data_IF_804441988359
#
_entry.id   IF_804441988359
#
_cell.length_a   1.000
_cell.length_b   1.000
_cell.length_c   1.000
_cell.angle_alpha   90.00
_cell.angle_beta   90.00
_cell.angle_gamma   90.00
#
_symmetry.space_group_name_H-M   'P 1'
#
loop_
_entity.id
_entity.type
_entity.pdbx_description
1 polymer ?
#
# COMPACT_ATOMS: atom_id res chain seq x y z
N UNK A 1 7.85 -14.76 3.81
CA UNK A 1 7.93 -13.68 3.10
C UNK A 1 7.13 -14.54 1.74
N UNK A 2 7.97 -15.39 1.70
CA UNK A 2 7.10 -15.94 0.27
C UNK A 2 5.49 -16.26 0.11
N UNK A 3 5.28 -16.88 1.29
CA UNK A 3 3.80 -17.16 1.54
C UNK A 3 2.80 -16.09 1.23
N UNK A 4 3.10 -15.08 1.83
CA UNK A 4 2.56 -13.69 1.31
C UNK A 4 2.66 -13.09 -0.39
N UNK A 5 3.33 -13.03 -0.74
CA UNK A 5 3.64 -12.93 -2.27
C UNK A 5 2.72 -14.06 -2.85
N UNK A 6 2.91 -15.00 -2.68
CA UNK A 6 1.58 -16.45 -3.07
C UNK A 6 0.20 -15.63 -2.90
N UNK A 7 -0.12 -15.32 -1.95
CA UNK A 7 -1.37 -15.09 -1.13
C UNK A 7 -1.98 -13.77 -2.21
N UNK A 8 -1.11 -13.18 -2.30
CA UNK A 8 -1.15 -11.30 -3.34
C UNK A 8 -1.68 -12.05 -4.29
N UNK A 9 -0.11 -12.72 -5.05
CA UNK A 9 -0.93 -13.07 -6.27
C UNK A 9 -1.87 -13.46 -6.46
N UNK A 10 -2.55 -14.75 -5.73
CA UNK A 10 -3.61 -15.62 -6.23
C UNK A 10 -4.94 -14.85 -5.93
N UNK A 11 -4.99 -13.63 -4.85
CA UNK A 11 -6.19 -12.97 -4.90
C UNK A 11 -5.70 -12.09 -5.58
N UNK A 12 -5.28 -11.07 -6.10
CA UNK A 12 -5.13 -10.16 -6.63
C UNK A 12 -5.58 -10.98 -8.51
N UNK A 13 -4.78 -11.81 -8.96
CA UNK A 13 -4.05 -12.40 -10.43
C UNK A 13 -3.42 -12.32 -10.91
N UNK A 14 -2.57 -11.15 -10.59
CA UNK A 14 -1.46 -10.77 -11.01
C UNK A 14 -0.09 -11.62 -10.74
N UNK A 15 0.78 -12.44 -11.74
CA UNK A 15 1.89 -12.83 -11.72
C UNK A 15 2.84 -12.26 -10.35
N UNK A 16 3.71 -13.07 -9.64
CA UNK A 16 4.78 -12.67 -8.81
C UNK A 16 5.52 -11.47 -9.18
N UNK A 17 6.04 -11.70 -10.72
CA UNK A 17 6.88 -10.87 -11.49
C UNK A 17 6.77 -8.99 -11.33
N UNK A 18 4.77 -9.07 -11.27
CA UNK A 18 4.72 -7.90 -10.97
C UNK A 18 4.44 -7.16 -9.88
N UNK A 19 4.81 -7.65 -8.57
CA UNK A 19 4.82 -7.52 -7.11
C UNK A 19 6.28 -6.74 -7.33
N UNK A 20 6.13 -5.75 -6.51
CA UNK A 20 7.35 -4.98 -5.81
C UNK A 20 8.15 -6.16 -4.85
N UNK A 21 9.03 -6.24 -4.22
CA UNK A 21 9.27 -6.14 -2.79
C UNK A 21 8.76 -5.82 -1.74
N UNK A 22 8.27 -6.86 -1.10
CA UNK A 22 7.94 -6.61 0.29
C UNK A 22 8.59 -5.19 1.32
N UNK A 23 8.01 -4.30 1.84
CA UNK A 23 8.47 -3.05 2.23
C UNK A 23 8.03 -3.17 3.54
N UNK A 24 8.84 -3.83 4.81
CA UNK A 24 8.83 -3.52 6.13
C UNK A 24 8.50 -2.16 6.47
N UNK A 25 7.53 -2.03 7.42
CA UNK A 25 7.09 0.05 7.90
C UNK A 25 7.02 -0.36 9.35
N UNK A 26 7.65 0.34 9.84
CA UNK A 26 7.25 0.52 11.09
C UNK A 26 7.58 1.69 11.71
N UNK A 27 6.31 2.25 12.91
CA UNK A 27 6.08 3.78 13.38
C UNK A 27 6.14 3.47 14.95
N UNK A 28 7.47 4.23 15.58
CA UNK A 28 6.64 4.31 16.71
C UNK A 28 5.73 5.83 16.83
N UNK A 29 5.52 5.95 18.13
CA UNK A 29 4.64 7.07 19.07
C UNK A 29 4.98 8.10 18.26
N UNK A 30 4.15 9.20 17.66
CA UNK A 30 4.60 10.50 17.22
C UNK A 30 4.77 10.16 15.54
N UNK A 31 5.71 8.97 14.52
CA UNK A 31 5.94 9.16 13.60
C UNK A 31 4.79 8.85 13.01
N UNK A 32 4.37 9.59 11.40
CA UNK A 32 3.30 9.67 10.74
C UNK A 32 3.97 9.66 9.42
N UNK A 33 3.35 9.34 8.62
CA UNK A 33 3.32 9.52 7.24
C UNK A 33 2.34 10.34 6.27
N UNK A 34 2.43 11.10 5.83
CA UNK A 34 1.78 12.85 5.07
C UNK A 34 0.98 11.98 4.19
N UNK A 35 0.00 13.06 4.16
CA UNK A 35 -0.75 12.48 2.82
C UNK A 35 -0.41 12.71 1.33
N UNK A 36 -0.08 11.36 0.79
CA UNK A 36 0.24 11.16 -0.44
C UNK A 36 -0.18 9.72 -1.50
N UNK A 37 -0.09 9.94 -2.62
CA UNK A 37 -0.36 8.96 -3.62
C UNK A 37 0.30 7.62 -3.64
N UNK A 38 0.34 6.37 -3.60
CA UNK A 38 1.61 5.20 -4.16
C UNK A 38 1.85 5.12 -5.10
N UNK A 39 1.33 6.34 -6.11
CA UNK A 39 1.86 6.20 -7.42
C UNK A 39 3.13 7.14 -7.70
N UNK A 40 3.97 6.66 -8.70
CA UNK A 40 5.08 7.24 -9.28
C UNK A 40 4.83 8.36 -9.92
N UNK A 41 6.18 10.14 -9.46
CA UNK A 41 5.40 10.79 -10.48
C UNK A 41 5.99 10.48 -11.92
N UNK A 42 5.05 11.52 -12.45
CA UNK A 42 4.87 11.56 -14.51
C UNK A 42 6.73 11.64 -14.53
N UNK A 43 7.54 12.30 -14.13
CA UNK A 43 8.73 12.31 -14.62
C UNK A 43 9.43 11.05 -14.42
N UNK A 44 8.72 9.74 -13.59
CA UNK A 44 9.50 8.70 -12.83
C UNK A 44 9.04 7.69 -14.38
N UNK A 45 8.17 8.00 -14.85
CA UNK A 45 7.53 7.15 -16.14
C UNK A 45 7.89 6.28 -17.36
N UNK A 46 9.03 7.02 -17.46
CA UNK A 46 9.68 6.55 -18.85
C UNK A 46 10.30 5.42 -18.01
N UNK A 47 10.99 5.05 -16.95
CA UNK A 47 11.98 4.42 -16.02
C UNK A 47 11.45 3.17 -15.45
N UNK A 48 10.46 3.21 -14.32
CA UNK A 48 9.31 2.67 -13.59
C UNK A 48 7.72 2.81 -13.80
N UNK A 49 7.38 1.61 -13.96
CA UNK A 49 5.90 1.52 -14.58
C UNK A 49 4.92 1.67 -12.86
N UNK A 50 4.00 2.16 -13.59
CA UNK A 50 2.98 2.67 -13.12
C UNK A 50 2.64 1.57 -11.57
N UNK A 51 2.42 2.07 -10.55
CA UNK A 51 1.78 1.00 -9.38
C UNK A 51 0.62 1.23 -9.48
N UNK A 52 -0.42 -0.19 -9.99
CA UNK A 52 -1.42 -0.08 -9.93
C UNK A 52 -2.79 -0.36 -8.75
N UNK A 53 -1.94 -1.52 -7.65
CA UNK A 53 -2.55 -1.85 -6.98
C UNK A 53 -1.49 -1.75 -5.44
N UNK A 54 -2.55 -1.65 -4.55
CA UNK A 54 -1.36 -1.24 -3.39
C UNK A 54 -1.98 -2.21 -2.04
N UNK A 55 -1.39 -3.22 -1.65
CA UNK A 55 -1.43 -3.85 -0.64
C UNK A 55 -1.13 -3.37 0.74
N UNK A 56 -1.50 -3.18 2.17
CA UNK A 56 -0.94 -2.78 3.13
C UNK A 56 -1.18 -3.50 3.98
N UNK A 57 -0.47 -4.43 4.83
CA UNK A 57 -0.75 -5.72 5.44
C UNK A 57 -0.51 -4.74 7.08
N UNK A 58 -1.47 -5.16 7.78
CA UNK A 58 -1.04 -5.01 9.06
C UNK A 58 -0.20 -6.18 9.89
N UNK A 59 0.72 -5.92 10.44
CA UNK A 59 1.42 -7.16 11.75
C UNK A 59 0.58 -7.34 12.44
N UNK A 60 0.36 -6.05 13.19
CA UNK A 60 -0.14 -5.77 15.11
C UNK A 60 -1.34 -5.02 14.72
N UNK A 61 -1.79 -4.87 16.19
CA UNK A 61 -2.90 -3.68 16.29
C UNK A 61 -2.47 -3.09 17.53
N UNK A 62 -3.07 -2.09 17.82
CA UNK A 62 -2.78 -0.80 18.63
C UNK A 62 -3.77 -0.94 19.65
N UNK A 63 -3.25 -0.62 20.80
CA UNK A 63 -4.47 -0.55 21.75
C UNK A 63 -5.84 0.45 21.47
N UNK A 64 -7.06 0.25 22.51
CA UNK A 64 -7.85 1.48 21.80
C UNK A 64 -7.54 2.75 22.05
N UNK A 65 -7.42 3.56 21.52
CA UNK A 65 -7.10 4.68 21.33
C UNK A 65 -5.94 5.27 20.97
N UNK A 66 -5.32 4.02 20.76
CA UNK A 66 -3.68 3.62 19.80
C UNK A 66 -3.25 4.78 18.99
N UNK A 67 -4.01 5.12 18.28
CA UNK A 67 -4.35 5.73 17.20
C UNK A 67 -3.10 5.18 16.05
N UNK A 68 -2.46 5.30 14.73
CA UNK A 68 -1.92 4.36 13.66
C UNK A 68 -2.95 3.68 12.47
N UNK A 69 -4.12 5.09 12.51
CA UNK A 69 -4.96 4.54 11.22
C UNK A 69 -4.26 4.79 10.28
N UNK A 70 -4.64 4.22 8.68
CA UNK A 70 -4.60 4.64 7.55
C UNK A 70 -5.95 5.58 7.17
N UNK A 71 -5.41 6.83 6.92
CA UNK A 71 -6.77 7.07 7.08
C UNK A 71 -6.79 7.73 4.81
N UNK A 72 -8.27 8.20 4.40
CA UNK A 72 -8.38 8.49 3.17
C UNK A 72 -9.25 9.81 3.25
N UNK A 73 -8.97 10.84 3.42
CA UNK A 73 -9.51 12.16 3.28
C UNK A 73 -10.76 12.24 2.40
N UNK A 74 -10.65 12.14 1.13
CA UNK A 74 -11.13 12.15 0.03
C UNK A 74 -12.87 11.19 0.32
N UNK A 75 -12.23 10.42 0.83
CA UNK A 75 -13.59 9.20 1.21
C UNK A 75 -13.80 9.16 2.86
N UNK A 76 -13.47 10.02 3.12
CA UNK A 76 -13.60 9.97 4.76
C UNK A 76 -13.63 8.74 5.60
N UNK A 77 -12.45 7.69 5.37
CA UNK A 77 -12.14 6.56 5.85
C UNK A 77 -11.22 6.95 6.42
N UNK A 78 -11.08 6.13 7.50
CA UNK A 78 -10.28 5.84 8.67
C UNK A 78 -9.74 4.52 9.19
N UNK A 79 -9.08 3.89 8.63
CA UNK A 79 -8.78 2.14 9.15
C UNK A 79 -7.82 2.15 10.16
N UNK A 80 -8.39 1.43 11.34
CA UNK A 80 -7.93 1.04 12.38
C UNK A 80 -6.48 -0.21 11.74
N UNK A 81 -5.25 -0.06 12.26
CA UNK A 81 -4.71 -1.56 12.65
C UNK A 81 -5.00 -2.94 13.05
N UNK A 82 -5.21 -3.72 12.15
CA UNK A 82 -5.91 -4.76 13.40
C UNK A 82 -4.50 -6.14 12.57
N UNK A 83 -4.39 -7.03 13.27
CA UNK A 83 -3.13 -7.84 12.97
C UNK A 83 -4.03 -8.87 11.82
N UNK A 84 -2.77 -8.95 10.71
CA UNK A 84 -3.08 -9.81 9.63
C UNK A 84 -4.28 -9.48 8.52
N UNK A 85 -4.85 -8.42 9.09
CA UNK A 85 -5.80 -7.41 7.87
C UNK A 85 -5.10 -6.81 6.79
N UNK A 86 -5.54 -6.87 5.30
CA UNK A 86 -5.16 -6.40 4.21
C UNK A 86 -5.90 -5.16 3.77
N UNK A 87 -5.46 -4.12 3.73
CA UNK A 87 -6.11 -3.15 3.34
C UNK A 87 -5.39 -3.18 1.87
N UNK A 88 -6.73 -3.13 0.70
CA UNK A 88 -6.24 -3.45 -0.65
C UNK A 88 -6.80 -2.22 -1.62
N UNK A 89 -6.35 -1.69 -2.13
CA UNK A 89 -6.97 -0.34 -3.02
C UNK A 89 -6.58 -0.23 -4.38
N UNK A 90 -6.76 0.13 -5.44
CA UNK A 90 -6.55 0.61 -6.45
C UNK A 90 -5.93 1.87 -6.71
N UNK A 91 -4.57 2.09 -6.91
CA UNK A 91 -3.88 3.38 -7.17
C UNK A 91 -4.42 4.23 -8.13
N UNK A 92 -5.01 3.55 -9.88
CA UNK A 92 -5.57 3.95 -10.62
C UNK A 92 -7.02 3.57 -11.37
N UNK A 93 -7.60 4.62 -11.93
CA UNK A 93 -9.11 4.49 -12.19
C UNK A 93 -9.07 3.56 -13.54
N UNK A 94 -9.98 2.89 -14.17
CA UNK A 94 -10.54 1.85 -14.87
C UNK A 94 -9.77 2.66 -16.46
N UNK A 95 -9.87 4.26 -16.54
CA UNK A 95 -9.20 4.56 -17.07
C UNK A 95 -7.82 4.57 -17.67
N UNK A 96 -7.35 4.04 -16.80
CA UNK A 96 -5.27 4.51 -16.18
C UNK A 96 -5.06 5.68 -16.11
N UNK A 97 -6.17 6.54 -15.59
CA UNK A 97 -5.72 7.61 -14.71
C UNK A 97 -5.75 7.98 -13.18
N UNK A 98 -4.99 8.65 -12.52
CA UNK A 98 -4.97 8.43 -11.28
C UNK A 98 -6.10 8.75 -10.13
N UNK A 99 -6.38 7.77 -9.31
CA UNK A 99 -7.34 8.01 -8.58
C UNK A 99 -7.04 8.43 -7.49
N UNK A 100 -7.30 9.82 -7.67
CA UNK A 100 -7.06 10.81 -6.87
C UNK A 100 -7.99 10.39 -4.93
N UNK A 101 -9.05 9.59 -5.40
CA UNK A 101 -9.58 9.07 -4.01
C UNK A 101 -8.53 8.29 -3.03
N UNK A 102 -7.71 7.82 -3.79
CA UNK A 102 -6.49 7.00 -2.93
C UNK A 102 -5.89 7.79 -2.09
N UNK A 103 -5.34 9.34 -2.20
CA UNK A 103 -4.54 10.40 -1.64
C UNK A 103 -5.30 9.50 0.07
N UNK A 104 -3.99 9.35 0.87
CA UNK A 104 -4.01 8.61 2.02
C UNK A 104 -2.79 8.86 3.01
N UNK A 105 -2.74 9.13 4.33
CA UNK A 105 -2.26 9.21 4.91
C UNK A 105 -1.73 8.10 6.58
N UNK A 106 -0.71 7.68 7.23
CA UNK A 106 -0.51 7.03 8.32
C UNK A 106 -0.64 8.21 9.19
N UNK A 107 -1.62 7.81 10.45
CA UNK A 107 -1.33 8.84 11.22
C UNK A 107 -0.85 8.15 12.52
N UNK A 108 0.28 8.71 13.61
CA UNK A 108 1.05 8.40 14.30
C UNK A 108 0.34 7.51 15.38
N UNK A 109 1.03 6.61 15.62
CA UNK A 109 0.58 5.98 17.05
C UNK A 109 0.57 6.98 18.29
N UNK A 110 -0.25 7.13 19.17
CA UNK A 110 -0.28 7.55 20.35
C UNK A 110 0.83 6.71 21.15
N UNK A 111 0.20 5.41 21.42
CA UNK A 111 0.85 4.45 22.25
C UNK A 111 1.56 3.19 21.38
N UNK A 112 2.70 1.94 21.71
CA UNK A 112 3.24 1.46 21.33
C UNK A 112 3.82 1.69 19.63
N UNK A 113 3.86 0.41 19.14
CA UNK A 113 5.00 0.51 17.76
C UNK A 113 4.15 -0.24 16.55
N UNK A 114 3.55 0.35 15.47
CA UNK A 114 2.88 -0.09 14.16
C UNK A 114 4.08 -0.68 13.72
N UNK A 115 3.65 -2.20 13.25
CA UNK A 115 4.29 -2.77 11.96
C UNK A 115 3.44 -3.27 10.60
N UNK A 116 3.50 -2.69 9.55
CA UNK A 116 2.72 -3.09 8.78
C UNK A 116 3.96 -3.79 7.32
N UNK A 117 3.11 -4.06 6.37
CA UNK A 117 3.97 -4.59 5.29
C UNK A 117 3.08 -4.18 4.07
N UNK A 118 3.74 -3.14 3.10
CA UNK A 118 3.82 -2.41 1.89
C UNK A 118 4.09 -3.49 0.75
N UNK A 119 2.74 -4.01 -0.19
CA UNK A 119 3.27 -4.37 -1.20
C UNK A 119 2.45 -3.88 -2.55
N UNK A 120 3.18 -3.20 -3.49
CA UNK A 120 2.86 -2.77 -4.78
C UNK A 120 2.90 -3.51 -6.03
N UNK A 121 1.70 -3.52 -6.61
CA UNK A 121 1.71 -4.21 -8.04
C UNK A 121 2.05 -3.17 -9.15
N UNK A 122 2.23 -3.53 -9.96
CA UNK A 122 3.15 -2.67 -10.90
C UNK A 122 2.09 -2.81 -12.16
N UNK A 123 2.22 -1.84 -13.34
CA UNK A 123 1.36 -2.30 -14.43
C UNK A 123 2.01 -3.14 -15.48
N UNK A 124 3.12 -3.60 -15.19
CA UNK A 124 4.54 -4.15 -16.34
C UNK A 124 5.04 -5.42 -15.29
N UNK A 125 5.72 -6.19 -16.00
CA UNK A 125 6.90 -7.04 -15.01
C UNK A 125 8.31 -6.48 -15.67
N UNK A 126 8.74 -5.99 -14.55
CA UNK A 126 9.79 -5.04 -14.80
C UNK A 126 11.22 -6.03 -15.23
N UNK A 127 11.40 -7.73 -15.08
CA UNK A 127 11.99 -8.57 -15.39
C UNK A 127 11.87 -9.06 -16.79
N UNK A 128 10.88 -9.08 -17.40
CA UNK A 128 10.24 -8.95 -18.69
C UNK A 128 10.54 -7.99 -19.82
N UNK A 129 10.44 -6.58 -19.28
CA UNK A 129 10.12 -5.64 -20.20
C UNK A 129 8.84 -5.69 -20.61
N UNK A 130 7.81 -6.46 -20.59
CA UNK A 130 6.54 -6.79 -21.07
C UNK A 130 5.64 -5.84 -20.52
N UNK A 131 4.73 -5.04 -21.43
CA UNK A 131 3.27 -4.72 -21.09
C UNK A 131 2.28 -5.85 -20.84
N UNK A 132 1.30 -5.13 -20.04
CA UNK A 132 0.02 -5.83 -19.52
C UNK A 132 -1.00 -4.85 -20.33
#
# INVERSE_FOLDING_TARGET
>A
MRAIRDRISAFSGYPDAMLEPLQVVRYHPGEKYEPHHDLFDLCDFAQKPRRHLTFLIYLNELPEGGGGETTFPRMRLSIKPETGMALVFNDVLDSGMDDERTEHSGTPPNSGVKYAINCWIRARDDRSGSFF
#
